data_IF_641698370990
#
_entry.id   IF_641698370990
#
_cell.length_a   1.000
_cell.length_b   1.000
_cell.length_c   1.000
_cell.angle_alpha   90.00
_cell.angle_beta   90.00
_cell.angle_gamma   90.00
#
_symmetry.space_group_name_H-M   'P 1'
#
loop_
_entity.id
_entity.type
_entity.pdbx_description
1 polymer ?
#
# COMPACT_ATOMS: atom_id res chain seq x y z
N UNK A 1 0.54 -7.12 26.61
CA UNK A 1 2.04 -6.05 26.45
C UNK A 1 3.26 -6.98 25.45
N UNK A 2 3.06 -8.34 25.77
CA UNK A 2 4.04 -8.78 24.89
C UNK A 2 3.35 -9.20 23.19
N UNK A 3 1.80 -9.74 23.07
CA UNK A 3 1.62 -9.51 21.65
C UNK A 3 1.81 -8.60 20.30
N UNK A 4 2.16 -7.32 20.87
CA UNK A 4 2.18 -6.47 20.01
C UNK A 4 3.41 -6.77 18.92
N UNK A 5 4.28 -7.22 19.43
CA UNK A 5 5.63 -7.61 18.41
C UNK A 5 5.27 -8.92 17.28
N UNK A 6 4.19 -9.67 17.33
CA UNK A 6 4.26 -11.16 16.46
C UNK A 6 3.06 -10.66 15.91
N UNK A 7 3.58 -11.54 14.46
CA UNK A 7 2.47 -11.09 13.18
C UNK A 7 1.34 -12.63 12.83
N UNK A 8 0.51 -12.26 12.73
CA UNK A 8 -0.25 -13.06 12.05
C UNK A 8 -0.15 -14.09 10.92
N UNK A 9 0.11 -15.65 11.25
CA UNK A 9 0.80 -16.85 10.67
C UNK A 9 0.06 -17.57 9.90
N UNK A 10 -1.90 -16.83 10.08
CA UNK A 10 -2.66 -18.09 9.59
C UNK A 10 -3.99 -17.38 9.15
N UNK A 11 -4.49 -17.54 8.27
CA UNK A 11 -6.22 -17.43 7.98
C UNK A 11 -6.68 -17.35 9.30
N UNK A 12 -7.79 -16.28 9.23
CA UNK A 12 -8.60 -16.06 11.01
C UNK A 12 -9.97 -17.13 9.93
N UNK A 13 -9.93 -18.11 11.52
CA UNK A 13 -11.30 -18.70 10.57
C UNK A 13 -12.03 -18.69 12.39
N UNK A 14 -13.49 -18.60 11.79
CA UNK A 14 -14.46 -18.24 13.02
C UNK A 14 -15.38 -19.67 12.53
N UNK A 15 -15.88 -20.08 13.86
CA UNK A 15 -17.13 -20.95 13.70
C UNK A 15 -17.98 -20.00 14.77
N UNK A 16 -19.76 -20.03 14.13
CA UNK A 16 -20.47 -18.82 15.83
C UNK A 16 -21.33 -19.88 15.44
N UNK A 17 -22.29 -20.00 16.76
CA UNK A 17 -23.80 -20.37 16.49
C UNK A 17 -24.83 -19.81 16.88
N UNK A 18 -26.03 -19.53 16.35
CA UNK A 18 -26.68 -18.78 15.69
C UNK A 18 -27.38 -18.39 17.56
N UNK A 19 -27.43 -17.18 18.06
CA UNK A 19 -27.10 -16.75 19.58
C UNK A 19 -27.01 -17.68 20.89
N UNK A 20 -25.90 -18.21 21.00
CA UNK A 20 -24.99 -18.62 21.74
C UNK A 20 -23.63 -18.28 21.80
N UNK A 21 -23.01 -17.58 22.85
CA UNK A 21 -21.72 -17.30 22.89
C UNK A 21 -21.17 -18.34 24.36
N UNK A 22 -20.70 -19.42 23.14
CA UNK A 22 -19.71 -20.89 23.91
C UNK A 22 -18.77 -20.65 24.52
N UNK A 23 -18.85 -20.87 25.35
CA UNK A 23 -17.39 -20.22 26.54
C UNK A 23 -17.37 -21.63 27.80
N UNK A 24 -16.15 -22.07 27.91
CA UNK A 24 -15.89 -23.36 29.16
C UNK A 24 -16.61 -24.64 28.41
N UNK A 25 -16.02 -24.62 27.42
CA UNK A 25 -16.40 -26.21 26.94
C UNK A 25 -15.44 -27.14 27.81
N UNK A 26 -16.61 -28.39 28.37
CA UNK A 26 -15.82 -29.69 28.99
C UNK A 26 -14.89 -30.16 28.36
N UNK A 27 -14.81 -30.17 26.76
CA UNK A 27 -14.19 -30.86 25.71
C UNK A 27 -13.38 -29.44 25.26
N UNK A 28 -12.52 -29.49 24.69
CA UNK A 28 -11.89 -28.38 23.98
C UNK A 28 -11.91 -28.75 22.60
N UNK A 29 -12.30 -27.80 21.47
CA UNK A 29 -12.02 -27.55 19.98
C UNK A 29 -10.98 -28.23 19.74
N UNK A 30 -10.28 -28.89 19.08
CA UNK A 30 -9.16 -28.91 18.65
C UNK A 30 -9.14 -27.97 16.59
N UNK A 31 -8.42 -27.33 16.74
CA UNK A 31 -8.55 -26.43 15.59
C UNK A 31 -6.88 -26.52 14.70
N UNK A 32 -6.98 -27.09 13.65
CA UNK A 32 -5.65 -27.16 13.02
C UNK A 32 -5.79 -26.25 11.68
N UNK A 33 -4.36 -25.01 12.14
CA UNK A 33 -4.07 -24.26 11.64
C UNK A 33 -2.73 -24.50 10.25
N UNK A 34 -3.28 -24.13 9.09
CA UNK A 34 -1.98 -24.05 8.21
C UNK A 34 -1.25 -22.83 8.08
N UNK A 35 0.34 -22.61 8.73
CA UNK A 35 0.93 -21.53 8.25
C UNK A 35 1.19 -20.95 6.80
N UNK A 36 0.46 -19.58 6.65
CA UNK A 36 1.22 -19.14 5.29
C UNK A 36 2.85 -18.85 4.91
N UNK A 37 3.24 -18.58 6.13
CA UNK A 37 5.03 -18.80 6.04
C UNK A 37 5.64 -19.71 6.76
N UNK A 38 6.48 -20.54 6.49
CA UNK A 38 7.19 -21.98 7.14
C UNK A 38 8.19 -21.26 8.34
N UNK A 39 7.44 -22.31 9.08
CA UNK A 39 7.91 -21.62 10.62
C UNK A 39 9.34 -22.52 10.90
N UNK A 40 10.32 -21.99 9.88
CA UNK A 40 12.10 -22.26 9.65
C UNK A 40 12.74 -21.91 10.76
N UNK A 41 12.59 -21.41 11.93
CA UNK A 41 13.59 -21.36 12.98
C UNK A 41 12.75 -21.46 14.22
N UNK A 42 12.09 -22.39 14.82
CA UNK A 42 11.17 -22.42 16.32
C UNK A 42 10.96 -21.37 16.35
N UNK A 43 10.68 -20.31 16.07
CA UNK A 43 9.79 -19.14 16.26
C UNK A 43 8.97 -19.46 17.75
N UNK A 44 8.29 -18.73 18.56
CA UNK A 44 7.81 -18.96 19.40
C UNK A 44 5.48 -18.76 18.58
N UNK A 45 4.88 -19.63 18.88
CA UNK A 45 3.49 -19.79 18.14
C UNK A 45 2.88 -19.41 19.41
N UNK A 46 1.44 -18.51 19.27
CA UNK A 46 0.83 -18.42 20.04
C UNK A 46 -0.82 -18.14 19.64
N UNK A 47 -1.38 -19.30 19.57
CA UNK A 47 -3.26 -19.88 19.53
C UNK A 47 -3.63 -18.50 20.35
N UNK A 48 -4.45 -17.94 19.49
CA UNK A 48 -5.14 -16.61 19.95
C UNK A 48 -6.56 -16.43 19.38
N UNK A 49 -7.31 -15.78 20.16
CA UNK A 49 -8.48 -15.10 19.93
C UNK A 49 -8.63 -13.81 19.55
N UNK A 50 -9.41 -13.36 18.43
CA UNK A 50 -10.12 -11.64 18.50
C UNK A 50 -10.93 -11.56 19.42
N UNK A 51 -10.55 -10.58 20.43
CA UNK A 51 -11.85 -9.87 21.50
C UNK A 51 -12.08 -8.93 21.18
N UNK A 52 -13.81 -8.86 20.80
CA UNK A 52 -14.01 -7.42 20.74
C UNK A 52 -13.85 -6.68 21.81
N UNK A 53 -14.22 -7.22 23.35
CA UNK A 53 -14.32 -6.11 24.27
C UNK A 53 -12.87 -5.62 24.63
N UNK A 54 -11.98 -6.10 24.39
CA UNK A 54 -10.45 -5.63 24.28
C UNK A 54 -10.69 -4.22 24.12
N UNK A 55 -9.32 -3.71 24.85
CA UNK A 55 -8.94 -2.16 24.58
C UNK A 55 -10.10 -1.09 24.35
N UNK A 56 -10.82 -1.21 25.35
CA UNK A 56 -12.22 -0.52 25.45
C UNK A 56 -13.46 -0.60 23.99
N UNK A 57 -13.12 -1.89 24.08
CA UNK A 57 -14.90 -1.69 23.10
C UNK A 57 -13.25 -1.46 21.58
N UNK A 58 -12.32 -1.65 21.35
CA UNK A 58 -11.72 -1.46 20.29
C UNK A 58 -10.91 -2.79 19.42
N UNK A 59 -11.25 -3.85 20.29
CA UNK A 59 -10.79 -5.13 20.00
C UNK A 59 -9.23 -5.22 20.14
N UNK A 60 -9.20 -6.39 20.15
CA UNK A 60 -7.67 -7.09 20.36
C UNK A 60 -7.39 -8.70 20.44
N UNK A 61 -6.01 -8.91 19.77
CA UNK A 61 -6.23 -10.68 20.12
C UNK A 61 -5.83 -10.76 21.80
N UNK A 62 -5.94 -12.06 22.06
CA UNK A 62 -5.97 -12.50 23.44
C UNK A 62 -5.56 -14.08 23.16
N UNK A 63 -4.99 -14.50 24.38
CA UNK A 63 -4.71 -16.17 24.43
C UNK A 63 -5.19 -16.69 25.73
N UNK A 64 -6.33 -15.84 25.99
CA UNK A 64 -7.02 -16.51 27.51
C UNK A 64 -7.77 -17.50 27.17
N UNK A 65 -8.16 -19.08 26.95
CA UNK A 65 -8.76 -20.10 26.66
C UNK A 65 -8.03 -20.84 25.80
N UNK A 66 -6.92 -20.37 25.10
CA UNK A 66 -6.56 -20.86 23.96
C UNK A 66 -4.85 -21.33 24.32
N UNK A 67 -4.37 -22.61 24.35
CA UNK A 67 -3.27 -23.00 24.30
C UNK A 67 -3.13 -23.66 23.08
N UNK A 68 -1.80 -23.42 22.61
CA UNK A 68 -0.72 -24.55 21.49
C UNK A 68 -0.54 -26.03 21.95
N UNK A 69 -1.01 -26.70 21.50
CA UNK A 69 -0.44 -28.23 21.67
C UNK A 69 0.90 -28.59 21.09
N UNK A 70 0.64 -28.52 19.88
CA UNK A 70 1.50 -28.94 18.60
C UNK A 70 1.51 -27.72 17.33
N UNK A 71 2.69 -27.47 17.19
CA UNK A 71 3.42 -26.73 16.41
C UNK A 71 4.16 -27.70 15.86
N UNK A 72 3.93 -27.61 14.23
CA UNK A 72 5.29 -28.20 12.99
C UNK A 72 5.48 -26.86 12.29
N UNK A 73 6.38 -27.08 10.88
CA UNK A 73 6.75 -26.34 9.97
C UNK A 73 5.70 -25.57 9.44
N UNK A 74 4.74 -26.64 8.90
CA UNK A 74 3.96 -25.96 8.12
C UNK A 74 1.95 -26.07 8.69
N UNK A 75 1.63 -26.69 9.89
CA UNK A 75 1.09 -26.46 10.73
C UNK A 75 1.13 -26.19 12.02
N UNK A 76 -0.11 -25.55 12.40
CA UNK A 76 0.05 -25.46 14.05
C UNK A 76 -1.31 -26.22 14.50
N UNK A 77 -1.52 -26.89 15.66
CA UNK A 77 -3.00 -27.52 16.28
C UNK A 77 -3.12 -26.89 17.70
N UNK A 78 -3.78 -26.47 17.45
CA UNK A 78 -4.35 -25.17 18.69
C UNK A 78 -5.56 -25.75 19.96
N UNK A 79 -6.00 -25.96 20.98
CA UNK A 79 -6.69 -26.66 21.82
C UNK A 79 -7.48 -24.98 22.18
N UNK A 80 -8.84 -24.57 22.10
CA UNK A 80 -9.17 -23.49 22.62
C UNK A 80 -11.08 -24.17 22.97
N UNK A 81 -11.04 -23.47 24.16
CA UNK A 81 -12.29 -24.00 25.17
C UNK A 81 -13.45 -22.89 24.56
N UNK A 82 -13.75 -22.13 23.78
CA UNK A 82 -14.40 -21.22 23.21
C UNK A 82 -14.54 -20.86 22.11
N UNK A 83 -15.13 -20.67 21.29
CA UNK A 83 -15.76 -20.54 19.92
C UNK A 83 -15.97 -18.81 19.42
N UNK A 84 -14.84 -18.34 19.36
CA UNK A 84 -14.66 -16.97 18.86
C UNK A 84 -13.16 -17.09 17.91
N UNK A 85 -13.57 -16.14 16.76
CA UNK A 85 -12.33 -16.22 15.83
C UNK A 85 -10.86 -16.20 15.97
N UNK A 86 -10.57 -17.70 15.82
CA UNK A 86 -8.78 -18.06 15.63
C UNK A 86 -7.85 -17.36 14.96
N UNK A 87 -6.81 -17.16 15.51
CA UNK A 87 -5.60 -16.96 14.52
C UNK A 87 -4.72 -17.40 15.33
N UNK A 88 -3.70 -17.76 14.64
CA UNK A 88 -2.10 -17.61 15.00
C UNK A 88 -1.23 -16.71 15.23
N UNK A 89 -0.89 -16.35 15.86
CA UNK A 89 0.56 -15.04 16.04
C UNK A 89 1.77 -15.97 16.09
N UNK A 90 2.93 -15.35 14.99
CA UNK A 90 4.17 -15.77 15.27
C UNK A 90 4.93 -14.59 15.50
N UNK A 91 5.94 -14.99 16.34
CA UNK A 91 7.01 -13.84 17.22
C UNK A 91 7.84 -13.92 15.74
N UNK A 92 8.59 -12.62 15.11
CA UNK A 92 9.66 -12.58 13.97
C UNK A 92 10.25 -12.25 14.28
N UNK A 93 10.75 -11.86 15.88
CA UNK A 93 11.73 -10.75 16.52
C UNK A 93 13.10 -11.50 16.43
N UNK A 94 13.56 -12.66 16.04
CA UNK A 94 14.51 -13.59 15.89
C UNK A 94 15.39 -14.10 14.06
N UNK A 95 14.27 -14.11 13.47
CA UNK A 95 14.44 -14.53 11.99
C UNK A 95 14.46 -13.66 11.05
N UNK A 96 15.82 -13.55 10.17
CA UNK A 96 16.12 -12.71 8.95
C UNK A 96 15.18 -13.17 7.49
N UNK A 97 14.00 -13.64 7.32
CA UNK A 97 13.58 -14.00 6.47
C UNK A 97 12.63 -13.57 5.95
N UNK A 98 12.91 -13.15 5.29
CA UNK A 98 11.94 -11.67 4.42
C UNK A 98 12.18 -10.64 3.41
N UNK A 99 13.70 -10.09 4.06
CA UNK A 99 14.33 -9.35 3.36
C UNK A 99 14.69 -9.37 2.36
N UNK A 100 15.10 -10.19 1.34
CA UNK A 100 15.47 -10.22 -0.11
C UNK A 100 14.65 -9.30 -0.39
N UNK A 101 13.36 -9.97 -0.89
CA UNK A 101 12.21 -9.29 -2.05
C UNK A 101 12.13 -8.32 -1.91
N UNK A 102 12.03 -7.65 -0.41
CA UNK A 102 11.26 -6.14 -0.27
C UNK A 102 12.52 -5.57 -0.31
N UNK A 103 13.59 -5.54 -0.26
CA UNK A 103 14.98 -4.52 -0.37
C UNK A 103 15.22 -5.07 -1.90
N UNK A 104 14.93 -5.95 -2.87
CA UNK A 104 14.79 -5.56 -4.41
C UNK A 104 13.85 -4.95 -4.82
N UNK A 105 12.54 -4.91 -4.36
CA UNK A 105 11.42 -4.34 -4.87
C UNK A 105 11.78 -2.49 -4.52
N UNK A 106 12.35 -2.74 -3.34
CA UNK A 106 12.75 -1.27 -3.09
C UNK A 106 13.40 -0.29 -3.26
N UNK A 107 14.98 -1.01 -3.99
CA UNK A 107 16.15 -0.98 -5.08
C UNK A 107 15.39 -0.85 -6.22
N UNK A 108 14.76 -1.36 -6.80
CA UNK A 108 14.43 -1.18 -8.11
C UNK A 108 13.22 -0.01 -8.20
N UNK A 109 12.74 0.44 -7.55
CA UNK A 109 11.76 1.43 -7.66
C UNK A 109 12.19 2.58 -6.93
N UNK A 110 13.34 3.08 -6.24
CA UNK A 110 14.02 4.15 -5.93
C UNK A 110 14.81 4.56 -7.02
N UNK A 111 15.58 3.33 -7.58
CA UNK A 111 16.54 3.27 -9.00
C UNK A 111 15.80 4.01 -10.14
N UNK A 112 14.64 3.55 -10.32
CA UNK A 112 13.47 3.30 -11.32
C UNK A 112 13.01 5.09 -11.54
N UNK A 113 12.36 5.27 -9.97
CA UNK A 113 11.93 6.88 -9.59
C UNK A 113 13.11 7.82 -9.89
N UNK A 114 14.17 7.97 -9.19
CA UNK A 114 15.49 8.04 -9.54
C UNK A 114 16.54 8.79 -10.67
N UNK A 115 15.96 8.19 -11.17
CA UNK A 115 16.25 7.92 -12.79
C UNK A 115 15.40 8.45 -14.15
N UNK A 116 14.02 8.31 -13.41
CA UNK A 116 12.77 8.78 -14.30
C UNK A 116 12.86 10.66 -13.99
N UNK A 117 12.90 10.84 -12.46
CA UNK A 117 12.84 12.07 -11.93
C UNK A 117 14.63 13.16 -12.95
N UNK A 118 15.23 12.31 -12.84
CA UNK A 118 16.16 12.84 -13.68
C UNK A 118 16.41 13.04 -14.97
N UNK A 119 15.75 12.46 -15.71
CA UNK A 119 15.79 12.33 -17.17
C UNK A 119 14.00 13.51 -17.09
N UNK A 120 13.20 13.70 -16.57
CA UNK A 120 11.95 14.48 -16.57
C UNK A 120 12.39 16.07 -16.45
N UNK A 121 13.17 16.09 -15.34
CA UNK A 121 13.78 17.14 -14.96
C UNK A 121 14.64 17.98 -16.27
N UNK A 122 15.25 17.19 -16.69
CA UNK A 122 16.20 17.68 -17.80
C UNK A 122 15.48 18.33 -18.94
N UNK A 123 14.06 17.24 -19.07
CA UNK A 123 13.27 17.85 -20.07
C UNK A 123 12.86 19.09 -19.76
N UNK A 124 12.48 19.09 -18.34
CA UNK A 124 11.62 20.49 -18.13
C UNK A 124 12.33 21.68 -18.61
N UNK A 125 13.92 21.41 -18.01
CA UNK A 125 14.82 22.50 -18.03
C UNK A 125 15.06 22.57 -19.54
N UNK A 126 15.14 21.92 -20.16
CA UNK A 126 15.29 21.99 -21.80
C UNK A 126 14.12 22.36 -22.22
N UNK A 127 12.86 21.87 -22.14
CA UNK A 127 11.34 23.47 -22.56
C UNK A 127 11.74 24.21 -22.12
N UNK A 128 12.05 24.90 -21.02
CA UNK A 128 12.38 26.12 -20.23
C UNK A 128 13.47 26.67 -21.29
N UNK A 129 14.47 26.56 -21.30
CA UNK A 129 15.76 27.50 -21.89
C UNK A 129 15.27 27.09 -23.25
N UNK A 130 14.98 26.72 -24.03
CA UNK A 130 14.36 26.61 -25.52
C UNK A 130 13.49 27.41 -25.74
N UNK A 131 12.56 29.16 -25.78
CA UNK A 131 11.53 29.42 -25.85
C UNK A 131 10.89 29.11 -27.35
N UNK A 132 11.56 28.32 -28.26
CA UNK A 132 11.35 27.76 -29.80
C UNK A 132 10.38 26.94 -29.60
N UNK A 133 10.31 25.57 -28.34
CA UNK A 133 9.88 24.62 -28.07
C UNK A 133 8.69 25.13 -27.13
N UNK A 134 8.34 25.85 -26.36
CA UNK A 134 7.28 26.77 -25.20
C UNK A 134 6.14 26.89 -26.56
N UNK A 135 6.43 27.71 -27.70
CA UNK A 135 5.15 28.32 -28.33
C UNK A 135 4.34 27.32 -28.57
N UNK A 136 4.66 26.46 -29.01
CA UNK A 136 3.98 24.91 -29.61
C UNK A 136 2.95 24.31 -28.19
N UNK A 137 1.44 24.01 -28.32
CA UNK A 137 0.80 23.90 -27.44
C UNK A 137 0.71 22.69 -26.84
N UNK A 138 0.98 21.36 -27.91
CA UNK A 138 1.52 20.33 -27.52
C UNK A 138 2.37 20.09 -26.44
N UNK A 139 3.66 21.23 -26.42
CA UNK A 139 4.78 21.37 -25.74
C UNK A 139 4.08 21.52 -24.35
N UNK A 140 3.33 22.37 -24.38
CA UNK A 140 2.73 23.00 -23.20
C UNK A 140 2.04 21.88 -22.07
N UNK A 141 1.04 20.81 -22.81
CA UNK A 141 0.25 19.88 -22.31
C UNK A 141 1.85 19.08 -21.85
N UNK A 142 2.35 18.29 -22.83
CA UNK A 142 3.65 17.74 -22.43
C UNK A 142 4.31 18.17 -21.13
N UNK A 143 4.51 19.56 -20.92
CA UNK A 143 5.07 20.35 -19.55
C UNK A 143 4.56 19.85 -18.59
N UNK A 144 3.11 19.66 -18.63
CA UNK A 144 2.25 19.68 -17.03
C UNK A 144 2.40 18.29 -17.05
N UNK A 145 2.45 17.24 -17.75
CA UNK A 145 2.40 15.81 -17.24
C UNK A 145 4.09 15.34 -17.20
N UNK A 146 5.08 16.00 -17.45
CA UNK A 146 6.34 15.88 -17.02
C UNK A 146 6.59 16.39 -15.89
N UNK A 147 5.43 17.25 -15.38
CA UNK A 147 5.55 18.10 -13.82
C UNK A 147 4.75 17.45 -13.37
N UNK A 148 3.64 16.76 -13.31
CA UNK A 148 3.09 15.96 -12.80
C UNK A 148 3.63 14.53 -12.22
N UNK A 149 4.10 14.20 -13.10
CA UNK A 149 5.10 12.51 -12.86
C UNK A 149 6.10 13.07 -12.14
N UNK A 150 6.98 14.49 -12.69
CA UNK A 150 8.34 14.55 -11.60
C UNK A 150 7.55 14.85 -9.68
N UNK A 151 6.62 15.43 -10.34
CA UNK A 151 5.91 15.71 -8.50
C UNK A 151 5.84 14.33 -7.88
N UNK A 152 4.97 13.22 -8.89
CA UNK A 152 4.86 11.92 -8.35
C UNK A 152 5.99 11.40 -7.76
N UNK A 153 7.04 11.70 -8.66
CA UNK A 153 8.82 10.46 -8.09
C UNK A 153 9.07 10.86 -7.02
N UNK A 154 9.02 12.35 -6.80
CA UNK A 154 9.63 13.05 -5.69
C UNK A 154 8.85 13.09 -4.37
N UNK A 155 7.80 13.13 -4.72
CA UNK A 155 6.51 12.69 -3.63
C UNK A 155 7.27 11.16 -2.67
N UNK A 156 7.05 10.55 -4.24
CA UNK A 156 7.42 8.87 -3.42
C UNK A 156 9.40 8.55 -3.22
N UNK A 157 10.07 9.39 -3.39
CA UNK A 157 11.28 9.65 -2.48
C UNK A 157 11.34 9.89 -2.07
N UNK A 158 10.86 11.22 -1.23
CA UNK A 158 10.68 11.28 -0.10
C UNK A 158 9.78 10.77 0.91
N UNK A 159 8.99 10.24 0.95
CA UNK A 159 8.17 9.34 1.65
C UNK A 159 8.94 8.79 2.43
N UNK A 160 10.19 7.91 2.13
CA UNK A 160 11.09 6.83 3.23
C UNK A 160 11.68 7.84 4.18
N UNK A 161 12.06 9.32 3.75
CA UNK A 161 12.91 10.08 4.84
C UNK A 161 12.00 10.66 5.63
N UNK A 162 10.19 10.73 4.99
CA UNK A 162 9.70 11.37 6.00
C UNK A 162 8.57 10.14 6.61
N UNK A 163 8.60 9.09 6.51
CA UNK A 163 8.24 8.08 7.37
C UNK A 163 9.11 7.70 8.61
N UNK A 164 10.50 8.18 8.56
CA UNK A 164 11.19 8.58 9.78
C UNK A 164 11.06 9.09 10.94
N UNK A 165 10.24 10.25 10.80
CA UNK A 165 9.58 10.97 11.67
C UNK A 165 8.54 10.65 12.80
N UNK A 166 7.66 9.29 12.12
CA UNK A 166 6.71 8.79 12.93
C UNK A 166 5.67 9.81 13.33
N UNK A 167 5.36 10.50 12.48
CA UNK A 167 4.05 11.53 13.04
C UNK A 167 2.96 11.26 12.02
N UNK A 168 1.90 10.96 12.81
CA UNK A 168 0.50 10.39 11.13
C UNK A 168 0.03 11.34 10.59
N UNK A 169 0.09 12.37 10.71
CA UNK A 169 -0.27 14.01 9.90
C UNK A 169 0.83 13.57 8.61
N UNK A 170 2.13 13.45 8.80
CA UNK A 170 2.80 13.58 7.46
C UNK A 170 2.46 11.92 6.47
N UNK A 171 2.86 10.82 7.56
CA UNK A 171 1.92 9.56 6.45
C UNK A 171 0.45 9.94 5.47
N UNK A 172 -0.93 10.35 6.33
CA UNK A 172 -1.63 10.94 5.56
C UNK A 172 -1.63 11.85 4.85
N UNK A 173 -0.83 13.07 4.74
CA UNK A 173 -0.35 13.97 3.68
C UNK A 173 0.23 13.59 2.71
N UNK A 174 1.32 12.44 2.70
CA UNK A 174 1.86 11.68 1.66
C UNK A 174 1.15 11.10 0.58
N UNK A 175 -0.08 10.40 1.86
CA UNK A 175 -0.88 9.58 0.78
C UNK A 175 -1.65 10.07 0.02
N UNK A 176 -2.35 11.67 0.52
CA UNK A 176 -2.91 12.38 -0.56
C UNK A 176 -2.80 13.30 -1.60
N UNK A 177 -1.30 13.17 -1.22
CA UNK A 177 -0.05 14.07 -2.49
C UNK A 177 -0.14 12.52 -3.30
N UNK A 178 0.21 11.68 -3.13
CA UNK A 178 0.36 11.02 -3.93
C UNK A 178 -0.64 10.75 -4.81
N UNK A 179 -1.93 10.31 -4.30
CA UNK A 179 -3.15 10.03 -5.20
C UNK A 179 -3.23 11.30 -5.94
N UNK A 180 -3.14 12.52 -5.18
CA UNK A 180 -3.70 13.59 -6.15
C UNK A 180 -2.51 13.70 -7.58
N UNK A 181 -1.22 13.42 -7.56
CA UNK A 181 -0.66 13.13 -8.61
C UNK A 181 -0.76 12.79 -9.34
N UNK A 182 -1.05 11.08 -9.16
CA UNK A 182 -1.13 10.15 -9.65
C UNK A 182 -2.58 10.41 -10.89
N UNK A 183 -3.78 10.97 -10.06
CA UNK A 183 -4.60 11.37 -11.10
C UNK A 183 -4.40 12.21 -11.98
N UNK A 184 -3.79 13.25 -11.34
CA UNK A 184 -3.50 14.79 -12.39
C UNK A 184 -2.05 13.94 -13.56
N UNK A 185 -1.48 12.98 -13.20
CA UNK A 185 -0.90 12.34 -14.35
C UNK A 185 -1.48 11.05 -14.85
N UNK A 186 -2.69 10.84 -14.63
CA UNK A 186 -3.35 10.19 -15.45
C UNK A 186 -4.86 11.07 -16.44
N UNK A 187 -5.07 12.32 -15.75
CA UNK A 187 -5.49 13.32 -16.75
C UNK A 187 -5.17 13.80 -17.74
N UNK A 188 -4.09 14.11 -17.55
CA UNK A 188 -2.91 14.66 -18.53
C UNK A 188 -2.77 13.82 -19.45
N UNK A 189 -2.56 12.96 -19.26
CA UNK A 189 -1.91 11.66 -19.98
C UNK A 189 -3.39 11.16 -21.09
N UNK A 190 -4.16 11.89 -20.40
CA UNK A 190 -5.65 11.61 -21.10
C UNK A 190 -5.77 12.54 -22.44
N UNK A 191 -5.49 13.94 -21.86
CA UNK A 191 -5.43 15.11 -22.26
C UNK A 191 -4.78 15.23 -23.36
N UNK A 192 -3.57 14.44 -23.23
CA UNK A 192 -2.61 14.48 -24.47
C UNK A 192 -2.90 13.48 -25.39
N UNK A 193 -3.75 12.15 -25.33
CA UNK A 193 -3.92 11.12 -26.00
C UNK A 193 -5.57 11.69 -26.56
N UNK A 194 -6.26 12.80 -26.16
CA UNK A 194 -7.16 13.55 -26.89
C UNK A 194 -6.92 14.23 -27.65
N UNK A 195 -5.49 15.16 -27.91
CA UNK A 195 -5.05 16.20 -28.58
C UNK A 195 -4.80 15.53 -29.45
N UNK A 196 -3.69 14.10 -29.27
CA UNK A 196 -2.84 13.32 -30.57
C UNK A 196 -4.41 13.03 -31.49
N UNK A 197 -5.43 12.50 -31.09
CA UNK A 197 -6.46 12.36 -31.49
C UNK A 197 -7.20 13.26 -32.45
N UNK A 198 -7.34 14.68 -32.01
CA UNK A 198 -7.94 15.36 -32.82
C UNK A 198 -6.68 16.20 -33.55
N UNK A 199 -5.20 16.34 -33.64
CA UNK A 199 -4.17 16.38 -34.54
C UNK A 199 -4.34 15.61 -35.57
N UNK A 200 -4.49 13.94 -35.21
CA UNK A 200 -4.46 13.19 -36.54
C UNK A 200 -6.10 12.97 -37.35
N UNK A 201 -6.90 13.13 -36.73
CA UNK A 201 -8.06 12.59 -37.55
C UNK A 201 -8.92 13.61 -37.67
N UNK A 202 -8.98 14.96 -36.95
CA UNK A 202 -9.93 15.97 -37.01
C UNK A 202 -9.05 17.32 -37.89
N UNK A 203 -8.27 17.02 -38.58
CA UNK A 203 -7.53 17.55 -39.88
C UNK A 203 -7.67 19.23 -39.62
N UNK A 204 -9.43 19.34 -40.01
CA UNK A 204 -9.50 20.52 -40.84
C UNK A 204 -10.70 21.31 -39.43
N UNK A 205 -10.22 22.22 -39.10
CA UNK A 205 -11.31 23.36 -38.29
C UNK A 205 -11.47 22.99 -36.71
N UNK A 206 -10.72 23.04 -36.36
CA UNK A 206 -10.53 22.72 -34.54
C UNK A 206 -9.88 23.77 -34.07
N UNK A 207 -10.65 25.11 -33.78
CA UNK A 207 -9.86 26.58 -33.28
C UNK A 207 -11.34 26.51 -31.87
N UNK A 208 -10.14 25.70 -30.34
CA UNK A 208 -10.97 26.22 -29.60
C UNK A 208 -9.92 27.47 -29.17
N UNK A 209 -10.74 28.47 -28.69
CA UNK A 209 -10.42 29.59 -28.26
C UNK A 209 -10.32 29.08 -26.67
N UNK A 210 -9.14 29.67 -26.23
CA UNK A 210 -8.22 28.83 -24.80
C UNK A 210 -8.43 27.81 -24.29
N UNK A 211 -7.93 27.00 -25.52
CA UNK A 211 -7.72 25.25 -25.21
C UNK A 211 -6.54 24.81 -24.03
N UNK A 212 -5.76 25.45 -23.98
CA UNK A 212 -4.48 24.98 -23.06
C UNK A 212 -5.33 25.41 -21.82
N UNK A 213 -6.00 26.52 -21.41
CA UNK A 213 -6.69 27.11 -20.19
C UNK A 213 -7.57 26.11 -19.54
N UNK A 214 -8.75 25.74 -20.72
CA UNK A 214 -9.93 24.52 -20.27
C UNK A 214 -8.53 23.22 -20.11
N UNK A 215 -7.69 22.78 -20.79
CA UNK A 215 -7.27 21.46 -20.48
C UNK A 215 -6.21 21.94 -18.59
N UNK A 216 -5.43 22.58 -18.54
CA UNK A 216 -5.01 23.09 -16.67
C UNK A 216 -6.03 23.23 -16.11
N UNK A 217 -7.59 23.76 -16.16
CA UNK A 217 -8.73 23.61 -15.40
C UNK A 217 -8.40 21.55 -15.07
N UNK A 218 -9.06 21.39 -16.47
CA UNK A 218 -9.73 19.86 -16.28
C UNK A 218 -8.36 18.78 -15.73
N UNK A 219 -7.28 19.40 -15.90
CA UNK A 219 -5.77 18.59 -15.29
C UNK A 219 -5.65 18.42 -14.19
N UNK A 220 -5.72 19.58 -13.36
CA UNK A 220 -5.30 19.68 -12.15
C UNK A 220 -6.32 20.04 -11.24
N UNK A 221 -7.53 19.85 -11.91
CA UNK A 221 -8.45 20.30 -10.94
C UNK A 221 -9.07 21.75 -11.35
#
# INVERSE_FOLDING_TARGET
>A
DSLMKERLNTYVVSASIENASIQNLNEPVTITLQHIDQNTGNAAVHCVFWDFQKNNGLGGWNTSGCETEYTDMNYTICFCNHLTHFGVLLDLSRTEIGITHDRILTLISYAGCGASSLFLGITLVTYLALEKLRRDNPSKILLNLCAALLMLNMVFLTNSWLSSFNQPGLCITMAVLLHYFLLAAFTWMCLESVHFYLALVKVFNVYVPKYILKCCIAGWG
#
